data_IF_657330440499
#
_entry.id   IF_657330440499
#
_cell.length_a   1.000
_cell.length_b   1.000
_cell.length_c   1.000
_cell.angle_alpha   90.00
_cell.angle_beta   90.00
_cell.angle_gamma   90.00
#
_symmetry.space_group_name_H-M   'P 1'
#
loop_
_entity.id
_entity.type
_entity.pdbx_description
1 polymer ?
#
# COMPACT_ATOMS: atom_id res chain seq x y z
N UNK A 1 6.26 -20.86 -26.56
CA UNK A 1 6.51 -19.80 -25.71
C UNK A 1 5.46 -18.75 -24.72
N UNK A 2 4.50 -19.55 -23.92
CA UNK A 2 3.48 -18.69 -22.93
C UNK A 2 4.18 -18.09 -21.90
N UNK A 3 4.50 -16.71 -22.35
CA UNK A 3 4.27 -16.07 -21.13
C UNK A 3 3.37 -15.89 -20.39
N UNK A 4 3.29 -16.91 -19.33
CA UNK A 4 2.17 -16.74 -18.40
C UNK A 4 1.98 -15.09 -17.72
N UNK A 5 1.04 -14.94 -18.12
CA UNK A 5 0.79 -13.94 -17.33
C UNK A 5 0.27 -13.76 -16.15
N UNK A 6 1.08 -13.70 -15.50
CA UNK A 6 1.01 -13.25 -13.72
C UNK A 6 -0.02 -12.14 -13.28
N UNK A 7 -1.18 -12.73 -13.43
CA UNK A 7 -2.39 -12.35 -12.79
C UNK A 7 -1.59 -11.21 -11.13
N UNK A 8 -1.87 -10.18 -12.04
CA UNK A 8 -1.57 -8.92 -10.65
C UNK A 8 -2.88 -8.95 -10.16
N UNK A 9 -2.93 -9.65 -8.60
CA UNK A 9 -3.86 -9.08 -7.61
C UNK A 9 -3.80 -7.61 -7.38
N UNK A 10 -4.53 -6.63 -8.04
CA UNK A 10 -4.75 -5.71 -7.85
C UNK A 10 -5.56 -5.28 -6.77
N UNK A 11 -5.18 -4.82 -5.28
CA UNK A 11 -6.24 -4.79 -4.41
C UNK A 11 -6.70 -3.00 -4.36
N UNK A 12 -8.17 -3.04 -4.12
CA UNK A 12 -8.24 -1.47 -4.22
C UNK A 12 -8.53 -1.31 -2.36
N UNK A 13 -7.72 -0.21 -2.12
CA UNK A 13 -8.05 -0.23 -0.37
C UNK A 13 -9.06 1.10 -1.06
N UNK A 14 -10.48 1.49 -0.09
CA UNK A 14 -10.83 2.63 0.24
C UNK A 14 -10.46 3.28 1.48
N UNK A 15 -10.74 4.58 1.28
CA UNK A 15 -10.84 5.44 2.56
C UNK A 15 -11.51 4.57 3.88
N UNK A 16 -10.70 4.69 4.56
CA UNK A 16 -11.57 3.86 6.03
C UNK A 16 -11.51 2.40 6.36
N UNK A 17 -10.84 1.81 4.79
CA UNK A 17 -11.04 0.02 5.22
C UNK A 17 -9.74 -0.06 5.55
N UNK A 18 -10.44 -2.24 5.40
CA UNK A 18 -9.08 -3.03 5.93
C UNK A 18 -8.96 -3.72 4.66
N UNK A 19 -8.03 -4.17 4.28
CA UNK A 19 -7.54 -5.59 3.71
C UNK A 19 -6.54 -6.60 4.53
N UNK A 20 -7.12 -7.88 4.10
CA UNK A 20 -6.24 -8.78 4.80
C UNK A 20 -5.59 -9.15 3.65
N UNK A 21 -3.70 -9.13 3.72
CA UNK A 21 -3.15 -9.56 2.22
C UNK A 21 -3.00 -11.40 2.57
N UNK A 22 -3.47 -12.29 3.85
CA UNK A 22 -3.19 -13.27 3.72
C UNK A 22 -4.22 -13.86 3.82
N UNK A 23 -5.67 -13.44 3.69
CA UNK A 23 -6.64 -13.60 2.88
C UNK A 23 -6.78 -13.76 1.57
N UNK A 24 -5.94 -12.82 1.24
CA UNK A 24 -5.86 -12.87 -0.78
C UNK A 24 -4.96 -13.86 -1.27
N UNK A 25 -3.37 -13.62 -0.47
CA UNK A 25 -2.52 -14.65 -0.72
C UNK A 25 -1.55 -15.01 0.60
N UNK A 26 -1.58 -16.39 0.99
CA UNK A 26 -1.18 -16.37 2.35
C UNK A 26 -0.13 -16.97 1.89
N UNK A 27 0.86 -16.99 1.01
CA UNK A 27 2.07 -17.64 0.21
C UNK A 27 2.95 -15.99 -0.18
N UNK A 28 2.03 -14.64 0.31
CA UNK A 28 2.87 -13.75 -0.21
C UNK A 28 4.29 -13.51 0.54
N UNK A 29 5.31 -12.65 -0.04
CA UNK A 29 6.93 -13.06 0.70
C UNK A 29 7.31 -11.26 0.34
N UNK A 30 6.49 -10.69 -0.54
CA UNK A 30 6.89 -9.85 -1.25
C UNK A 30 6.07 -8.40 -1.59
N UNK A 31 6.25 -7.64 -1.27
CA UNK A 31 4.90 -6.38 -1.72
C UNK A 31 5.54 -5.06 -2.20
N UNK A 32 5.12 -5.09 -3.42
CA UNK A 32 4.77 -3.59 -4.34
C UNK A 32 4.50 -2.39 -3.88
N UNK A 33 4.13 -0.81 -2.99
CA UNK A 33 3.20 -0.36 -2.86
C UNK A 33 3.89 0.85 -4.04
N UNK A 34 2.68 1.40 -4.32
CA UNK A 34 2.69 2.66 -5.16
C UNK A 34 1.52 3.56 -4.78
N UNK A 35 2.06 4.73 -4.53
CA UNK A 35 1.15 6.06 -4.10
C UNK A 35 1.25 6.82 -5.37
N UNK A 36 0.21 7.37 -5.50
CA UNK A 36 -0.06 8.38 -6.53
C UNK A 36 -1.01 9.38 -5.94
N UNK A 37 -1.31 10.57 -6.66
CA UNK A 37 -2.45 11.47 -6.52
C UNK A 37 -2.15 12.38 -7.51
N UNK A 38 -3.31 13.13 -7.97
CA UNK A 38 -3.72 14.07 -9.11
C UNK A 38 -3.03 15.21 -8.60
N UNK A 39 -2.08 16.52 -9.20
CA UNK A 39 -2.15 17.02 -8.83
C UNK A 39 -2.92 18.50 -8.38
N UNK A 40 -2.49 19.53 -7.52
CA UNK A 40 -3.67 20.36 -7.41
C UNK A 40 -3.97 21.36 -8.87
N UNK A 41 -5.47 21.30 -9.29
CA UNK A 41 -6.28 21.77 -10.19
C UNK A 41 -6.34 23.09 -10.79
N UNK A 42 -5.58 23.89 -9.52
CA UNK A 42 -5.75 25.55 -9.12
C UNK A 42 -4.82 25.68 -9.21
N UNK A 43 -4.55 27.36 -9.28
CA UNK A 43 -3.26 27.84 -9.04
C UNK A 43 -3.34 28.29 -7.49
N UNK A 44 -2.06 27.92 -7.28
CA UNK A 44 -1.48 28.35 -5.73
C UNK A 44 -0.68 26.91 -5.42
N UNK A 45 -0.18 26.97 -3.98
CA UNK A 45 1.09 26.15 -3.62
C UNK A 45 0.70 24.31 -3.79
N UNK A 46 1.47 23.67 -4.41
CA UNK A 46 1.32 22.52 -4.46
C UNK A 46 0.91 21.50 -3.43
N UNK A 47 0.32 20.55 -3.26
CA UNK A 47 -0.10 19.51 -2.35
C UNK A 47 1.15 19.16 -1.50
N UNK A 48 1.67 19.21 -0.25
CA UNK A 48 2.30 18.32 0.63
C UNK A 48 1.83 17.15 1.28
N UNK A 49 2.37 16.18 0.67
CA UNK A 49 1.45 14.52 0.60
C UNK A 49 2.26 14.04 1.50
N UNK A 50 2.53 13.52 2.72
CA UNK A 50 3.08 12.23 3.12
C UNK A 50 2.29 10.49 3.21
N UNK A 51 3.17 10.34 3.19
CA UNK A 51 3.13 8.18 3.57
C UNK A 51 3.44 7.57 4.37
N UNK A 52 2.89 7.04 5.31
CA UNK A 52 3.97 6.49 6.28
C UNK A 52 3.77 4.93 6.01
N UNK A 53 4.63 4.33 6.60
CA UNK A 53 3.97 2.50 6.96
C UNK A 53 4.54 1.66 8.19
N UNK A 54 4.02 1.47 8.74
CA UNK A 54 4.14 0.50 10.23
C UNK A 54 4.33 -0.81 10.54
N UNK A 55 5.63 -1.32 10.77
CA UNK A 55 5.31 -2.55 11.08
C UNK A 55 5.11 -2.82 12.49
N UNK A 56 4.40 -3.35 12.95
CA UNK A 56 3.96 -3.50 14.27
C UNK A 56 4.31 -5.08 14.38
N UNK A 57 4.48 -5.02 15.89
CA UNK A 57 4.95 -6.05 16.66
C UNK A 57 3.80 -6.94 17.21
N UNK A 58 3.95 -8.29 17.79
CA UNK A 58 2.57 -8.88 18.40
C UNK A 58 1.68 -7.99 19.13
N UNK A 59 2.47 -6.95 19.87
CA UNK A 59 1.45 -6.23 21.13
C UNK A 59 0.95 -4.96 20.08
N UNK A 60 0.79 -5.01 19.01
CA UNK A 60 0.30 -3.70 18.22
C UNK A 60 0.86 -2.62 18.17
N UNK A 61 1.92 -2.72 18.91
CA UNK A 61 2.69 -1.42 18.84
C UNK A 61 3.83 -1.79 17.55
N UNK A 62 4.49 -0.26 17.30
CA UNK A 62 6.45 -0.21 16.27
C UNK A 62 7.02 -1.27 17.10
N UNK A 63 8.08 -1.07 16.72
CA UNK A 63 9.35 -1.87 17.15
C UNK A 63 10.02 -1.30 17.28
N UNK A 64 10.17 0.17 17.28
CA UNK A 64 11.12 1.24 17.92
C UNK A 64 9.99 2.50 17.14
N UNK A 65 11.04 3.33 17.81
CA UNK A 65 10.62 5.15 17.41
C UNK A 65 11.66 5.12 16.62
N UNK A 66 12.34 4.61 15.59
CA UNK A 66 13.24 4.76 14.49
C UNK A 66 12.48 4.59 13.09
#
# INVERSE_FOLDING_TARGET
MDKGDKRIMALTLQKGGNLSLSKTDPTLTSVLIGLGWDPRATDGQEFDLDASAFLLSANGKVRSEA
#
